data_IF_553755979292
#
_entry.id   IF_553755979292
#
_cell.length_a   1.000
_cell.length_b   1.000
_cell.length_c   1.000
_cell.angle_alpha   90.00
_cell.angle_beta   90.00
_cell.angle_gamma   90.00
#
_symmetry.space_group_name_H-M   'P 1'
#
loop_
_entity.id
_entity.type
_entity.pdbx_description
1 polymer ?
#
# COMPACT_ATOMS: atom_id res chain seq x y z
N UNK A 1 -28.97 -24.02 23.79
CA UNK A 1 -28.30 -22.56 23.14
C UNK A 1 -29.47 -22.00 22.45
N UNK A 2 -29.71 -21.24 22.89
CA UNK A 2 -30.58 -20.02 22.21
C UNK A 2 -30.19 -19.63 20.66
N UNK A 3 -30.68 -19.85 19.73
CA UNK A 3 -30.19 -19.97 18.14
C UNK A 3 -30.98 -18.46 17.93
N UNK A 4 -29.99 -17.12 17.78
CA UNK A 4 -30.03 -15.72 17.72
C UNK A 4 -30.87 -15.48 16.59
N UNK A 5 -31.60 -15.15 16.71
CA UNK A 5 -32.69 -14.34 14.86
C UNK A 5 -31.99 -13.85 14.20
N UNK A 6 -32.33 -13.91 13.14
CA UNK A 6 -31.38 -13.31 11.72
C UNK A 6 -31.57 -11.82 12.19
N UNK A 7 -32.76 -11.41 12.46
CA UNK A 7 -33.39 -9.91 12.48
C UNK A 7 -31.85 -9.21 13.93
N UNK A 8 -31.99 -10.27 15.05
CA UNK A 8 -31.07 -10.03 16.53
C UNK A 8 -29.95 -9.42 15.59
N UNK A 9 -29.19 -11.06 15.01
CA UNK A 9 -27.84 -10.72 14.36
C UNK A 9 -27.55 -9.04 13.46
N UNK A 10 -28.57 -9.09 12.44
CA UNK A 10 -28.64 -7.65 11.60
C UNK A 10 -28.86 -6.73 12.24
N UNK A 11 -29.38 -6.20 13.43
CA UNK A 11 -29.42 -5.34 14.56
C UNK A 11 -28.24 -5.22 14.89
N UNK A 12 -27.49 -5.88 15.41
CA UNK A 12 -26.20 -6.25 16.52
C UNK A 12 -25.30 -5.75 15.01
N UNK A 13 -25.20 -5.93 14.06
CA UNK A 13 -24.70 -5.14 12.80
C UNK A 13 -24.85 -3.90 11.94
N UNK A 14 -25.87 -3.75 12.30
CA UNK A 14 -25.94 -2.27 11.68
C UNK A 14 -25.56 -1.26 13.25
N UNK A 15 -26.02 -1.60 14.66
CA UNK A 15 -25.18 -1.13 15.69
C UNK A 15 -23.61 -0.82 15.41
N UNK A 16 -23.02 -1.73 15.04
CA UNK A 16 -21.23 -1.65 15.09
C UNK A 16 -21.19 -1.17 14.02
N UNK A 17 -21.68 -1.08 12.48
CA UNK A 17 -21.70 -0.51 11.52
C UNK A 17 -21.95 1.04 11.89
N UNK A 18 -22.47 1.39 12.85
CA UNK A 18 -23.21 2.88 13.30
C UNK A 18 -22.04 3.37 14.14
N UNK A 19 -21.67 2.98 14.67
CA UNK A 19 -20.59 2.79 15.81
C UNK A 19 -18.96 3.38 14.91
N UNK A 20 -18.71 2.38 13.99
CA UNK A 20 -17.53 2.60 13.21
C UNK A 20 -17.66 3.83 12.33
N UNK A 21 -18.96 4.16 11.97
CA UNK A 21 -18.91 4.92 11.27
C UNK A 21 -18.70 6.89 11.92
N UNK A 22 -19.18 6.72 13.31
CA UNK A 22 -19.40 7.84 14.36
C UNK A 22 -17.70 8.11 14.72
N UNK A 23 -16.99 6.67 15.18
CA UNK A 23 -15.36 6.65 15.41
C UNK A 23 -15.34 7.42 13.85
N UNK A 24 -14.98 7.08 12.62
CA UNK A 24 -14.18 7.38 11.74
C UNK A 24 -14.48 8.80 11.51
N UNK A 25 -15.73 9.48 11.70
CA UNK A 25 -15.79 10.77 11.55
C UNK A 25 -15.22 11.47 12.47
N UNK A 26 -14.47 10.99 13.43
CA UNK A 26 -13.79 11.32 15.21
C UNK A 26 -12.43 11.44 14.79
N UNK A 27 -11.93 10.68 13.80
CA UNK A 27 -10.63 10.47 13.39
C UNK A 27 -10.31 11.74 12.87
N UNK A 28 -9.33 12.48 13.52
CA UNK A 28 -8.79 13.36 12.78
C UNK A 28 -8.16 12.85 11.42
N UNK A 29 -8.25 13.32 9.92
CA UNK A 29 -7.91 12.99 8.58
C UNK A 29 -6.09 12.90 9.13
N UNK A 30 -5.22 12.14 9.64
CA UNK A 30 -3.69 11.93 9.27
C UNK A 30 -3.51 12.36 8.13
N UNK A 31 -2.46 13.15 7.87
CA UNK A 31 -2.67 13.39 6.59
C UNK A 31 -1.33 11.83 6.14
N UNK A 32 -2.27 11.24 4.79
CA UNK A 32 -2.02 10.16 4.25
C UNK A 32 -0.16 9.62 4.09
N UNK A 33 0.12 8.90 5.28
CA UNK A 33 1.51 9.01 4.98
C UNK A 33 1.81 8.98 3.51
N UNK A 34 1.18 8.31 2.77
CA UNK A 34 1.85 8.60 0.88
C UNK A 34 1.46 9.74 1.05
N UNK A 35 1.02 10.97 1.25
CA UNK A 35 0.97 12.34 0.89
C UNK A 35 1.97 13.32 1.75
N UNK A 36 2.56 12.71 2.82
CA UNK A 36 3.73 13.25 3.66
C UNK A 36 5.32 13.05 3.19
N UNK A 37 5.05 11.86 2.19
CA UNK A 37 6.71 11.18 1.78
C UNK A 37 6.92 11.05 0.19
N UNK A 38 5.62 11.50 -0.79
CA UNK A 38 5.52 11.65 -2.16
C UNK A 38 5.85 13.17 -2.12
N UNK A 39 7.20 13.09 -3.43
CA UNK A 39 7.98 14.27 -3.72
C UNK A 39 9.25 14.62 -2.55
N UNK A 40 9.54 13.85 -1.84
CA UNK A 40 10.35 14.04 -0.50
C UNK A 40 11.84 14.14 -1.17
N UNK A 41 11.94 13.09 -2.21
CA UNK A 41 13.58 12.92 -2.81
C UNK A 41 13.06 13.99 -4.00
N UNK A 42 12.47 14.85 -4.34
CA UNK A 42 12.54 15.53 -5.38
C UNK A 42 13.72 16.47 -5.15
N UNK A 43 14.48 16.56 -6.63
CA UNK A 43 16.20 17.29 -6.55
C UNK A 43 16.92 16.63 -5.49
N UNK A 44 16.78 15.93 -5.00
CA UNK A 44 18.15 15.10 -4.02
C UNK A 44 18.94 14.78 -4.86
N UNK A 45 20.10 15.10 -4.90
CA UNK A 45 21.54 14.87 -6.13
C UNK A 45 21.85 13.48 -6.07
N UNK A 46 21.20 13.13 -4.52
CA UNK A 46 21.97 11.50 -4.14
C UNK A 46 21.05 10.46 -4.87
N UNK A 47 19.68 11.00 -5.30
CA UNK A 47 18.69 10.21 -5.86
C UNK A 47 19.27 9.64 -6.96
N UNK A 48 19.90 10.33 -8.45
CA UNK A 48 20.81 10.08 -9.12
C UNK A 48 21.65 8.98 -8.81
N UNK A 49 22.87 8.98 -7.70
CA UNK A 49 23.78 8.02 -7.83
C UNK A 49 23.11 6.72 -7.23
N UNK A 50 21.86 6.47 -6.38
CA UNK A 50 20.99 5.62 -6.10
C UNK A 50 20.60 5.11 -7.65
N UNK A 51 19.81 5.60 -8.38
CA UNK A 51 19.43 5.10 -9.42
C UNK A 51 20.23 4.43 -10.30
N UNK A 52 21.43 5.19 -10.66
CA UNK A 52 22.54 4.69 -11.19
C UNK A 52 23.17 3.42 -10.75
N UNK A 53 23.27 3.39 -9.65
CA UNK A 53 23.89 1.79 -8.72
C UNK A 53 22.52 0.90 -8.97
N UNK A 54 21.47 1.08 -8.77
CA UNK A 54 20.37 0.18 -9.24
C UNK A 54 20.17 -0.40 -10.60
N UNK A 55 20.61 0.50 -11.43
CA UNK A 55 20.84 -0.06 -13.12
C UNK A 55 21.71 -0.37 -12.98
N UNK A 56 22.90 -0.13 -12.75
CA UNK A 56 24.12 -1.35 -12.95
C UNK A 56 23.77 -2.51 -11.92
N UNK A 57 23.34 -2.85 -10.94
CA UNK A 57 23.10 -3.76 -10.18
C UNK A 57 22.36 -4.72 -11.09
N UNK A 58 21.31 -4.29 -11.54
CA UNK A 58 20.41 -5.23 -12.24
C UNK A 58 20.87 -5.38 -13.66
N UNK A 59 21.62 -4.89 -14.33
CA UNK A 59 22.79 -4.91 -15.54
C UNK A 59 23.80 -6.22 -15.31
N UNK A 60 24.09 -6.15 -13.89
CA UNK A 60 25.46 -7.39 -13.61
C UNK A 60 24.53 -8.43 -13.74
N UNK A 61 22.69 -8.24 -12.71
CA UNK A 61 22.30 -10.03 -12.91
C UNK A 61 21.79 -10.35 -14.45
N UNK A 62 22.13 -9.73 -15.32
CA UNK A 62 21.48 -9.97 -16.44
C UNK A 62 22.41 -10.72 -17.23
N UNK A 63 21.81 -11.99 -17.19
CA UNK A 63 22.99 -12.96 -17.66
C UNK A 63 22.96 -13.27 -19.38
N UNK A 64 24.49 -13.18 -19.83
CA UNK A 64 24.02 -12.86 -21.39
C UNK A 64 22.66 -13.61 -22.03
N UNK A 65 22.31 -12.75 -23.43
CA UNK A 65 20.90 -13.58 -23.91
C UNK A 65 21.56 -15.34 -24.35
N UNK A 66 21.38 -16.17 -24.38
CA UNK A 66 21.55 -17.37 -24.87
C UNK A 66 21.37 -17.25 -26.25
N UNK A 67 22.49 -17.30 -27.33
CA UNK A 67 22.32 -16.76 -28.74
C UNK A 67 21.58 -18.09 -29.50
N UNK A 68 20.99 -19.27 -28.81
CA UNK A 68 20.40 -20.13 -29.16
C UNK A 68 18.50 -19.82 -29.05
N UNK A 69 18.11 -18.83 -28.32
CA UNK A 69 16.79 -18.92 -27.93
C UNK A 69 15.93 -17.91 -29.28
N UNK A 70 16.98 -17.54 -30.54
CA UNK A 70 16.70 -16.93 -31.31
C UNK A 70 16.78 -17.40 -33.05
N UNK A 71 17.06 -19.15 -32.58
CA UNK A 71 16.75 -19.63 -33.94
C UNK A 71 15.59 -20.18 -34.37
#
# INVERSE_FOLDING_TARGET
MAEVSIEERLAAVEIAVKDLQRRLVNVPSSPNWLEQITGSFKNQPAFEDVLKYGREWRQADQLPEDPEASA
#
